data_IF_104146648374
#
_entry.id   IF_104146648374
#
_cell.length_a   1.000
_cell.length_b   1.000
_cell.length_c   1.000
_cell.angle_alpha   90.00
_cell.angle_beta   90.00
_cell.angle_gamma   90.00
#
_symmetry.space_group_name_H-M   'P 1'
#
loop_
_entity.id
_entity.type
_entity.pdbx_description
1 polymer ?
#
# COMPACT_ATOMS: atom_id res chain seq x y z
N UNK A 1 -18.41 14.96 1.64
CA UNK A 1 -18.12 15.55 0.62
C UNK A 1 -18.05 14.65 -0.24
N UNK A 2 -19.12 14.87 -1.35
CA UNK A 2 -19.36 14.09 -2.19
C UNK A 2 -18.84 14.16 -3.81
N UNK A 3 -17.86 13.33 -3.59
CA UNK A 3 -16.89 13.16 -4.84
C UNK A 3 -17.71 13.08 -6.42
N UNK A 4 -17.90 13.53 -7.31
CA UNK A 4 -18.35 13.74 -8.55
C UNK A 4 -17.82 12.12 -9.00
N UNK A 5 -18.75 11.26 -9.83
CA UNK A 5 -18.23 9.96 -10.30
C UNK A 5 -17.98 10.44 -11.57
N UNK A 6 -16.35 10.23 -11.95
CA UNK A 6 -15.88 9.60 -12.91
C UNK A 6 -17.00 9.18 -14.20
N UNK A 7 -17.34 10.07 -14.86
CA UNK A 7 -18.21 9.49 -16.44
C UNK A 7 -16.85 9.91 -17.73
N UNK A 8 -17.32 8.75 -18.68
CA UNK A 8 -16.41 8.59 -19.77
C UNK A 8 -16.46 9.49 -20.50
N UNK A 9 -15.70 10.19 -21.49
CA UNK A 9 -16.19 11.14 -22.40
C UNK A 9 -16.24 10.17 -23.51
N UNK A 10 -16.12 8.92 -23.98
CA UNK A 10 -16.51 8.33 -25.26
C UNK A 10 -16.44 6.75 -24.66
N UNK A 11 -16.93 5.93 -25.78
CA UNK A 11 -17.02 4.38 -25.45
C UNK A 11 -15.65 3.79 -25.26
N UNK A 12 -14.76 4.07 -25.92
CA UNK A 12 -12.94 3.90 -25.81
C UNK A 12 -12.81 3.92 -24.05
N UNK A 13 -13.46 5.16 -23.38
CA UNK A 13 -13.03 5.67 -22.48
C UNK A 13 -13.73 4.68 -21.43
N UNK A 14 -15.34 4.69 -21.86
CA UNK A 14 -15.68 3.53 -20.50
C UNK A 14 -15.23 1.99 -20.62
N UNK A 15 -14.53 1.28 -21.96
CA UNK A 15 -14.09 0.40 -21.63
C UNK A 15 -12.59 0.58 -20.78
N UNK A 16 -11.75 1.60 -20.84
CA UNK A 16 -10.50 1.88 -20.50
C UNK A 16 -11.10 2.27 -18.55
N UNK A 17 -11.84 2.77 -18.71
CA UNK A 17 -12.45 2.88 -16.73
C UNK A 17 -12.75 1.31 -16.32
N UNK A 18 -13.61 1.09 -16.96
CA UNK A 18 -13.89 -0.74 -16.55
C UNK A 18 -12.23 -1.34 -15.67
N UNK A 19 -11.12 -1.12 -16.62
CA UNK A 19 -9.80 -1.08 -16.05
C UNK A 19 -9.44 -0.68 -14.79
N UNK A 20 -9.78 0.72 -14.43
CA UNK A 20 -9.60 1.17 -13.26
C UNK A 20 -9.68 0.64 -11.75
N UNK A 21 -9.28 -0.24 -11.83
CA UNK A 21 -9.94 -1.18 -10.50
C UNK A 21 -8.62 -1.29 -9.75
N UNK A 22 -8.76 -1.06 -8.00
CA UNK A 22 -7.62 -1.19 -7.31
C UNK A 22 -6.85 -2.72 -7.68
N UNK A 23 -7.56 -3.96 -7.79
CA UNK A 23 -7.08 -5.23 -7.98
C UNK A 23 -6.26 -5.15 -9.27
N UNK A 24 -6.68 -4.56 -10.11
CA UNK A 24 -5.78 -4.71 -11.82
C UNK A 24 -4.70 -3.34 -11.35
N UNK A 25 -4.81 -2.55 -10.66
CA UNK A 25 -4.24 -1.19 -10.70
C UNK A 25 -2.66 -2.22 -9.83
N UNK A 26 -3.11 -3.10 -8.71
CA UNK A 26 -2.23 -3.95 -7.99
C UNK A 26 -1.69 -4.78 -8.29
N UNK A 27 -2.12 -5.53 -9.27
CA UNK A 27 -1.62 -6.33 -10.25
C UNK A 27 -0.22 -5.68 -11.27
N UNK A 28 -0.86 -4.96 -11.60
CA UNK A 28 -0.26 -4.38 -12.45
C UNK A 28 1.61 -3.62 -11.78
N UNK A 29 1.23 -3.44 -10.85
CA UNK A 29 1.83 -2.55 -9.81
C UNK A 29 3.51 -2.17 -10.38
N UNK A 30 2.51 -0.71 -11.56
CA UNK A 30 3.86 0.18 -11.90
C UNK A 30 4.62 1.04 -10.98
N UNK A 31 5.79 1.48 -11.91
CA UNK A 31 6.91 2.01 -11.16
C UNK A 31 6.63 3.23 -10.58
N UNK A 32 5.88 4.29 -10.28
CA UNK A 32 5.01 5.05 -9.51
C UNK A 32 4.83 4.53 -8.29
N UNK A 33 3.62 3.21 -8.22
CA UNK A 33 2.75 2.79 -7.22
C UNK A 33 3.99 2.27 -6.29
N UNK A 34 4.81 0.98 -7.33
CA UNK A 34 5.99 0.60 -6.26
C UNK A 34 6.79 1.85 -5.42
N UNK A 35 7.48 2.77 -6.71
CA UNK A 35 8.20 3.88 -5.65
C UNK A 35 7.20 4.46 -4.87
N UNK A 36 6.42 4.74 -4.56
CA UNK A 36 4.88 5.13 -3.46
C UNK A 36 5.38 4.86 -2.39
N UNK A 37 5.24 3.00 -2.42
CA UNK A 37 5.37 2.25 -1.93
C UNK A 37 6.52 1.85 -0.72
N UNK A 38 7.78 1.89 -1.20
CA UNK A 38 8.92 1.89 -0.83
C UNK A 38 8.90 2.86 0.11
N UNK A 39 8.79 4.53 -0.37
CA UNK A 39 8.76 5.50 0.26
C UNK A 39 7.82 5.52 1.81
N UNK A 40 6.67 4.74 1.49
CA UNK A 40 6.00 4.64 2.88
C UNK A 40 6.18 3.79 3.83
N UNK A 41 6.90 2.94 3.13
CA UNK A 41 7.45 1.41 3.59
C UNK A 41 9.03 2.02 4.39
N UNK A 42 9.70 3.34 4.03
CA UNK A 42 10.83 3.88 4.86
C UNK A 42 10.38 4.43 5.89
N UNK A 43 9.60 5.01 5.60
CA UNK A 43 9.00 5.96 7.01
C UNK A 43 7.95 5.71 7.66
N UNK A 44 7.65 4.36 7.58
CA UNK A 44 7.05 3.74 8.37
C UNK A 44 8.22 2.88 9.31
N UNK A 45 9.63 2.31 8.65
CA UNK A 45 10.21 1.43 9.31
C UNK A 45 10.86 2.55 10.61
N UNK A 46 11.27 3.74 9.99
CA UNK A 46 11.66 4.64 10.80
C UNK A 46 11.20 5.23 11.66
N UNK A 47 9.76 4.93 11.61
CA UNK A 47 8.51 5.14 12.63
C UNK A 47 8.50 4.71 13.93
N UNK A 48 8.97 3.33 13.54
CA UNK A 48 9.26 1.69 14.65
C UNK A 48 10.80 1.60 15.28
N UNK A 49 11.67 2.77 14.29
CA UNK A 49 13.06 2.52 14.53
C UNK A 49 13.66 1.55 14.06
N UNK A 50 13.20 0.81 13.16
CA UNK A 50 13.57 -0.41 12.45
C UNK A 50 14.16 -0.38 11.13
N UNK A 51 15.19 -1.28 10.73
CA UNK A 51 16.33 -1.07 9.55
C UNK A 51 14.97 -1.07 8.12
N UNK A 52 15.40 -0.25 7.19
CA UNK A 52 14.57 -0.52 5.99
C UNK A 52 14.92 -1.67 5.29
N UNK A 53 13.94 -2.27 4.84
CA UNK A 53 14.18 -3.99 4.14
C UNK A 53 14.49 -5.27 4.72
N UNK A 54 14.09 -5.17 5.82
CA UNK A 54 13.89 -6.58 6.36
C UNK A 54 12.62 -7.55 5.99
N UNK A 55 13.15 -8.99 6.03
CA UNK A 55 11.97 -9.48 4.96
C UNK A 55 10.68 -9.62 5.82
N UNK A 56 9.92 -10.36 5.51
CA UNK A 56 8.40 -9.97 6.07
C UNK A 56 8.38 -11.16 7.45
N UNK A 57 9.50 -11.94 7.58
CA UNK A 57 8.86 -12.89 8.19
C UNK A 57 10.16 -12.05 9.98
N UNK A 58 11.25 -11.10 9.55
CA UNK A 58 11.61 -10.53 10.95
C UNK A 58 10.39 -9.21 11.31
N UNK A 59 9.72 -8.90 10.10
CA UNK A 59 8.92 -7.61 10.51
C UNK A 59 7.58 -8.38 11.60
N UNK A 60 7.15 -9.45 10.82
CA UNK A 60 5.91 -10.39 12.05
C UNK A 60 6.82 -10.91 13.39
N UNK A 61 8.14 -11.11 13.56
CA UNK A 61 8.73 -11.70 14.68
C UNK A 61 8.87 -10.05 15.85
N UNK A 62 9.28 -8.72 15.51
CA UNK A 62 9.17 -8.08 15.72
C UNK A 62 7.95 -7.52 16.24
N UNK A 63 7.01 -7.34 15.55
CA UNK A 63 5.47 -7.09 15.83
C UNK A 63 5.03 -7.74 16.67
N UNK A 64 5.30 -9.03 16.65
CA UNK A 64 4.81 -10.32 17.79
C UNK A 64 5.09 -9.95 19.08
N UNK A 65 6.67 -9.70 18.93
CA UNK A 65 7.36 -9.40 20.38
C UNK A 65 6.80 -7.96 20.74
N UNK A 66 6.87 -6.71 20.17
CA UNK A 66 5.60 -5.22 20.28
C UNK A 66 4.77 -5.88 20.91
N UNK A 67 3.40 -6.63 20.62
CA UNK A 67 2.56 -6.79 20.69
C UNK A 67 2.06 -7.49 22.45
N UNK A 68 3.16 -8.87 22.47
CA UNK A 68 3.02 -9.10 23.56
C UNK A 68 3.66 -8.50 25.20
N UNK A 69 4.33 -7.40 24.81
CA UNK A 69 4.73 -6.39 25.78
C UNK A 69 3.63 -5.62 25.99
N UNK A 70 3.10 -5.08 25.54
CA UNK A 70 1.63 -4.13 24.88
C UNK A 70 0.95 -4.68 26.24
N UNK A 71 0.63 -5.95 25.89
CA UNK A 71 -0.94 -6.90 25.94
C UNK A 71 -0.51 -7.71 27.60
N UNK A 72 1.03 -7.62 28.11
CA UNK A 72 1.52 -7.73 29.42
C UNK A 72 1.67 -6.65 30.08
N UNK A 73 0.81 -5.13 29.44
CA UNK A 73 0.88 -4.02 30.49
C UNK A 73 -0.45 -3.50 30.54
#
# INVERSE_FOLDING_TARGET
MRYPRLVARDTACTDRLKDRTLTKLYNARPAWLANCHEKLDAAVAAAYGWPFGLADSEILDRLLALNLERAAK
#
